data_IF_904732977842
#
_entry.id   IF_904732977842
#
_cell.length_a   1.000
_cell.length_b   1.000
_cell.length_c   1.000
_cell.angle_alpha   90.00
_cell.angle_beta   90.00
_cell.angle_gamma   90.00
#
_symmetry.space_group_name_H-M   'P 1'
#
loop_
_entity.id
_entity.type
_entity.pdbx_description
1 polymer ?
#
# COMPACT_ATOMS: atom_id res chain seq x y z
N UNK A 1 -28.16 18.75 -6.48
CA UNK A 1 -28.27 17.31 -7.08
C UNK A 1 -27.90 15.99 -6.46
N UNK A 2 -28.50 15.23 -5.57
CA UNK A 2 -28.16 13.78 -4.89
C UNK A 2 -27.97 12.84 -5.62
N UNK A 3 -26.15 12.81 -5.59
CA UNK A 3 -26.15 11.58 -6.58
C UNK A 3 -26.28 10.31 -5.25
N UNK A 4 -27.03 9.70 -5.28
CA UNK A 4 -27.28 8.39 -5.16
C UNK A 4 -26.50 7.27 -5.76
N UNK A 5 -25.10 6.80 -5.36
CA UNK A 5 -24.62 5.41 -5.72
C UNK A 5 -25.78 3.97 -5.67
N UNK A 6 -25.81 4.04 -6.24
CA UNK A 6 -26.46 2.48 -6.54
C UNK A 6 -25.55 1.68 -7.29
N UNK A 7 -24.64 1.00 -6.60
CA UNK A 7 -24.06 -0.08 -7.15
C UNK A 7 -24.02 -1.20 -6.42
N UNK A 8 -24.98 -2.52 -7.54
CA UNK A 8 -25.12 -3.98 -6.77
C UNK A 8 -23.97 -4.78 -6.98
N UNK A 9 -22.72 -4.51 -7.40
CA UNK A 9 -21.81 -5.29 -7.21
C UNK A 9 -20.72 -5.15 -6.08
N UNK A 10 -21.46 -5.82 -5.32
CA UNK A 10 -21.23 -6.27 -4.17
C UNK A 10 -18.92 -6.50 -4.26
N UNK A 11 -17.95 -5.88 -4.55
CA UNK A 11 -16.89 -6.10 -4.44
C UNK A 11 -16.48 -7.10 -3.62
N UNK A 12 -16.53 -8.22 -3.43
CA UNK A 12 -16.66 -9.07 -1.98
C UNK A 12 -14.97 -8.73 -1.67
N UNK A 13 -13.78 -8.66 -2.61
CA UNK A 13 -12.64 -8.43 -1.93
C UNK A 13 -11.87 -7.89 -2.97
N UNK A 14 -10.94 -7.02 -2.60
CA UNK A 14 -10.10 -6.39 -3.25
C UNK A 14 -8.85 -6.30 -2.46
N UNK A 15 -7.45 -5.84 -3.46
CA UNK A 15 -6.28 -5.61 -2.62
C UNK A 15 -5.85 -4.48 -2.34
N UNK A 16 -4.82 -4.74 -1.19
CA UNK A 16 -4.43 -3.44 -0.74
C UNK A 16 -2.70 -3.35 -0.66
N UNK A 17 -2.29 -2.08 -1.37
CA UNK A 17 -0.80 -1.64 -1.28
C UNK A 17 -0.81 -1.06 -0.18
N UNK A 18 0.51 -0.85 0.86
CA UNK A 18 0.96 0.54 1.41
C UNK A 18 2.03 0.24 1.20
N UNK A 19 2.48 1.72 1.99
CA UNK A 19 3.92 1.99 1.95
C UNK A 19 5.08 0.88 2.74
N UNK A 20 5.83 0.24 2.48
CA UNK A 20 6.59 -0.65 3.23
C UNK A 20 7.32 0.06 4.44
N UNK A 21 7.79 -0.41 5.72
CA UNK A 21 8.64 0.25 6.51
C UNK A 21 9.92 -1.07 5.82
N UNK A 22 11.28 -0.48 6.89
CA UNK A 22 12.84 -0.95 7.02
C UNK A 22 12.73 -2.41 6.46
N UNK A 23 11.60 -3.21 7.76
CA UNK A 23 11.50 -4.30 7.49
C UNK A 23 10.46 -4.91 7.42
N UNK A 24 9.32 -4.64 6.43
CA UNK A 24 8.30 -4.82 5.96
C UNK A 24 8.86 -5.79 5.01
N UNK A 25 7.93 -6.46 5.06
CA UNK A 25 8.06 -8.11 3.79
C UNK A 25 6.51 -7.91 3.00
N UNK A 26 6.65 -8.45 1.74
CA UNK A 26 5.88 -8.19 0.41
C UNK A 26 4.69 -8.62 1.54
N UNK A 27 3.97 -9.36 2.21
CA UNK A 27 2.79 -9.53 2.56
C UNK A 27 2.38 -9.10 4.05
N UNK A 28 3.49 -8.24 4.09
CA UNK A 28 3.01 -7.21 5.46
C UNK A 28 2.39 -6.06 4.41
N UNK A 29 3.06 -5.56 3.35
CA UNK A 29 2.31 -4.43 2.71
C UNK A 29 1.47 -4.88 1.80
N UNK A 30 1.00 -6.02 0.73
CA UNK A 30 0.13 -6.11 -0.15
C UNK A 30 -0.76 -8.12 0.27
N UNK A 31 -2.05 -7.02 0.88
CA UNK A 31 -2.90 -8.09 1.43
C UNK A 31 -4.45 -8.11 0.51
N UNK A 32 -5.06 -9.48 0.24
CA UNK A 32 -6.25 -9.32 0.00
C UNK A 32 -6.85 -8.81 1.23
N UNK A 33 -8.24 -8.25 1.10
CA UNK A 33 -8.92 -7.69 2.21
C UNK A 33 -10.62 -7.59 1.61
N UNK A 34 -11.76 -7.52 2.29
CA UNK A 34 -12.49 -6.70 1.95
C UNK A 34 -13.20 -5.63 2.81
N UNK A 35 -14.23 -4.74 2.48
CA UNK A 35 -14.42 -3.37 3.15
C UNK A 35 -14.20 -3.49 4.83
N UNK A 36 -14.76 -5.04 5.21
CA UNK A 36 -15.02 -4.92 6.91
C UNK A 36 -13.71 -5.55 7.19
N UNK A 37 -12.57 -5.78 6.51
CA UNK A 37 -11.57 -6.32 6.82
C UNK A 37 -10.53 -4.69 6.91
N UNK A 38 -10.74 -4.30 5.97
CA UNK A 38 -10.00 -2.73 5.78
C UNK A 38 -10.41 -2.36 7.38
N UNK A 39 -11.65 -1.96 7.38
CA UNK A 39 -11.98 -1.57 8.59
C UNK A 39 -11.24 -1.65 9.82
N UNK A 40 -11.06 -3.36 9.69
CA UNK A 40 -10.18 -3.84 10.85
C UNK A 40 -9.26 -3.27 11.30
N UNK A 41 -8.32 -3.37 10.05
CA UNK A 41 -7.06 -2.59 9.75
C UNK A 41 -6.63 -1.58 10.17
N UNK A 42 -7.27 -0.79 10.06
CA UNK A 42 -7.43 0.83 10.26
C UNK A 42 -7.67 0.94 11.80
N UNK A 43 -8.50 -0.37 12.43
CA UNK A 43 -8.32 -0.22 14.15
C UNK A 43 -7.12 -0.77 14.91
N UNK A 44 -6.67 -2.08 13.83
CA UNK A 44 -5.28 -2.27 14.28
C UNK A 44 -3.97 -1.43 14.02
N UNK A 45 -4.10 -0.32 13.65
CA UNK A 45 -3.25 0.54 13.30
C UNK A 45 -2.79 1.24 12.06
N UNK A 46 -3.72 0.47 11.62
CA UNK A 46 -2.84 0.74 10.03
C UNK A 46 -3.59 2.59 9.28
N UNK A 47 -2.56 3.22 9.20
CA UNK A 47 -2.77 4.84 9.65
C UNK A 47 -2.27 4.89 7.66
N UNK A 48 -3.00 5.20 6.91
CA UNK A 48 -3.02 5.53 6.02
C UNK A 48 -3.18 7.68 5.37
N UNK A 49 -1.85 7.77 4.94
CA UNK A 49 -1.90 8.90 4.79
C UNK A 49 -2.81 9.47 3.19
N UNK A 50 -2.79 10.52 2.34
CA UNK A 50 -3.68 10.38 1.39
C UNK A 50 -3.09 9.96 0.17
N UNK A 51 -1.67 9.83 0.48
CA UNK A 51 -0.99 9.25 -1.06
C UNK A 51 -0.13 7.79 -0.50
N UNK A 52 -0.76 7.25 0.38
CA UNK A 52 0.59 6.16 1.17
C UNK A 52 -0.09 4.65 1.06
N UNK A 53 -1.11 4.38 0.12
CA UNK A 53 -2.20 3.41 -0.16
C UNK A 53 -2.45 3.27 -1.43
N UNK A 54 -2.57 1.86 -2.01
CA UNK A 54 -3.54 2.25 -3.07
C UNK A 54 -4.53 0.57 -3.14
N UNK A 55 -5.39 0.72 -3.83
CA UNK A 55 -6.09 -0.49 -4.27
C UNK A 55 -6.28 -0.57 -5.34
N UNK A 56 -6.37 -2.08 -5.47
CA UNK A 56 -6.56 -3.21 -6.74
C UNK A 56 -7.50 -4.24 -6.48
N UNK A 57 -8.23 -4.07 -8.24
CA UNK A 57 -8.88 -5.81 -7.99
C UNK A 57 -8.33 -6.97 -8.78
N UNK A 58 -7.01 -6.48 -8.70
CA UNK A 58 -5.54 -7.88 -9.45
C UNK A 58 -4.82 -8.19 -8.79
N UNK A 59 -4.89 -9.39 -8.15
CA UNK A 59 -3.19 -10.22 -6.85
C UNK A 59 -2.44 -9.13 -8.00
N UNK A 60 -2.01 -9.53 -9.63
CA UNK A 60 -0.66 -9.24 -9.98
C UNK A 60 -0.54 -7.90 -10.09
N UNK A 61 -1.49 -7.14 -10.40
CA UNK A 61 -1.50 -5.45 -10.43
C UNK A 61 -1.24 -5.12 -9.22
N UNK A 62 -1.63 -5.63 -8.21
CA UNK A 62 -1.29 -5.27 -6.65
C UNK A 62 0.41 -5.94 -6.38
N UNK A 63 0.56 -7.09 -6.55
CA UNK A 63 2.06 -7.63 -6.27
C UNK A 63 2.92 -7.02 -6.98
N UNK A 64 2.77 -6.44 -8.10
CA UNK A 64 4.24 -5.69 -8.99
C UNK A 64 4.17 -4.24 -8.51
N UNK A 65 3.16 -3.71 -7.54
CA UNK A 65 3.26 -2.51 -7.05
C UNK A 65 3.54 -2.18 -5.64
N UNK A 66 3.80 -3.67 -4.93
CA UNK A 66 4.12 -3.67 -3.62
C UNK A 66 5.76 -4.10 -4.08
N UNK A 67 5.78 -4.97 -4.99
CA UNK A 67 7.50 -5.30 -5.25
C UNK A 67 7.94 -3.85 -5.70
N UNK A 68 7.72 -3.42 -6.78
CA UNK A 68 8.10 -1.91 -7.10
C UNK A 68 8.00 -0.83 -5.52
N UNK A 69 7.63 -0.85 -5.00
CA UNK A 69 7.51 -0.16 -3.56
C UNK A 69 8.62 -0.25 -2.42
N UNK A 70 8.86 -2.15 -2.28
CA UNK A 70 10.27 -2.25 -1.83
C UNK A 70 11.36 -2.07 -2.27
N UNK A 71 11.47 -2.17 -3.82
CA UNK A 71 13.08 -2.13 -4.08
C UNK A 71 12.92 -0.46 -3.90
N UNK A 72 11.85 0.66 -4.36
CA UNK A 72 11.81 1.81 -4.39
C UNK A 72 12.51 2.12 -2.93
N UNK A 73 12.74 1.30 -2.01
CA UNK A 73 12.55 1.17 -0.14
C UNK A 73 14.21 1.19 0.24
N UNK A 74 14.43 -0.24 -0.51
CA UNK A 74 15.59 -0.62 -0.78
C UNK A 74 17.01 0.12 -1.40
N UNK A 75 16.54 0.99 -2.69
CA UNK A 75 17.45 1.75 -3.23
C UNK A 75 17.13 2.47 -2.19
N UNK A 76 16.31 3.59 -1.48
CA UNK A 76 16.35 4.77 -0.88
C UNK A 76 17.21 4.84 0.18
N UNK A 77 17.16 3.54 0.83
CA UNK A 77 18.30 2.73 1.91
C UNK A 77 19.76 3.02 1.51
N UNK A 78 19.82 2.66 0.13
CA UNK A 78 21.05 1.93 0.00
C UNK A 78 21.75 3.70 -0.72
N UNK A 79 21.29 4.82 -1.33
CA UNK A 79 21.74 6.29 -1.22
C UNK A 79 22.49 6.74 0.13
N UNK A 80 24.06 6.41 0.24
CA UNK A 80 24.49 7.81 0.77
C UNK A 80 25.09 9.13 -0.33
N UNK A 81 24.42 10.28 -0.08
CA UNK A 81 25.04 11.22 -0.80
C UNK A 81 26.34 10.92 -0.60
N UNK A 82 27.16 10.83 -1.59
CA UNK A 82 28.20 10.97 -2.52
C UNK A 82 29.44 12.88 -1.78
N UNK A 83 28.38 13.41 -1.33
CA UNK A 83 28.56 14.55 -1.29
C UNK A 83 29.18 15.47 0.28
N UNK A 84 29.74 14.49 1.17
CA UNK A 84 30.34 14.87 2.57
C UNK A 84 31.84 14.74 2.09
N UNK A 85 32.35 15.36 1.25
CA UNK A 85 33.75 15.30 1.33
C UNK A 85 33.93 16.93 2.49
N UNK A 86 34.58 16.44 3.31
CA UNK A 86 35.21 17.29 4.36
C UNK A 86 35.48 18.75 4.25
N UNK A 87 35.21 19.78 5.10
CA UNK A 87 35.29 20.93 5.01
C UNK A 87 36.07 20.94 6.32
#
# INVERSE_FOLDING_TARGET
MKMTITNRGQIKKFWIVTDPSPFSELADICFETTVEGLFYQFKGGLTVKQDDAAMFLSEMDAQHEALYRLEARDLASSWKPFFQMDA
#
